data_IF_098317071516
#
_entry.id   IF_098317071516
#
_cell.length_a   1.000
_cell.length_b   1.000
_cell.length_c   1.000
_cell.angle_alpha   90.00
_cell.angle_beta   90.00
_cell.angle_gamma   90.00
#
_symmetry.space_group_name_H-M   'P 1'
#
loop_
_entity.id
_entity.type
_entity.pdbx_description
1 polymer ?
#
# COMPACT_ATOMS: atom_id res chain seq x y z
N UNK A 1 -6.43 1.36 -19.89
CA UNK A 1 -7.46 0.81 -19.19
C UNK A 1 -7.34 0.87 -18.14
N UNK A 2 -7.90 1.77 -17.18
CA UNK A 2 -7.58 1.66 -15.82
C UNK A 2 -8.23 0.04 -14.83
N UNK A 3 -6.94 -0.02 -13.99
CA UNK A 3 -7.18 -1.52 -13.61
C UNK A 3 -6.60 -1.39 -12.46
N UNK A 4 -7.20 -2.20 -11.46
CA UNK A 4 -7.01 -2.25 -9.71
C UNK A 4 -6.10 -3.77 -9.67
N UNK A 5 -5.15 -3.65 -8.90
CA UNK A 5 -4.58 -4.65 -8.51
C UNK A 5 -4.73 -4.79 -6.91
N UNK A 6 -5.12 -6.01 -6.28
CA UNK A 6 -4.97 -6.50 -5.20
C UNK A 6 -4.47 -7.18 -4.45
N UNK A 7 -3.68 -7.58 -3.58
CA UNK A 7 -3.04 -8.94 -2.69
C UNK A 7 -2.62 -8.51 -1.39
N UNK A 8 -3.06 -9.46 -0.48
CA UNK A 8 -3.34 -9.94 0.93
C UNK A 8 -1.82 -9.09 1.28
N UNK A 9 -2.18 -8.25 2.50
CA UNK A 9 -1.18 -7.74 3.13
C UNK A 9 -0.89 -8.46 4.31
N UNK A 10 0.39 -8.82 4.70
CA UNK A 10 1.00 -9.47 6.14
C UNK A 10 0.06 -10.66 6.20
N UNK A 11 -0.37 -11.51 4.86
CA UNK A 11 -0.77 -13.01 4.95
C UNK A 11 0.31 -13.54 4.03
N UNK A 12 0.23 -14.90 4.54
CA UNK A 12 1.35 -15.70 3.80
C UNK A 12 0.62 -15.92 1.76
N UNK A 13 1.38 -15.76 1.14
CA UNK A 13 0.58 -15.96 0.13
C UNK A 13 1.93 -16.31 -0.99
N UNK A 14 1.31 -16.60 -1.85
CA UNK A 14 3.01 -16.74 -2.66
C UNK A 14 3.34 -15.61 -3.21
N UNK A 15 2.35 -14.58 -4.24
CA UNK A 15 3.07 -13.86 -4.47
C UNK A 15 1.75 -12.56 -4.01
N UNK A 16 2.73 -11.78 -3.36
CA UNK A 16 1.67 -10.41 -2.55
C UNK A 16 1.73 -10.83 -0.90
N UNK A 17 2.34 -11.95 -0.75
CA UNK A 17 3.05 -12.18 1.15
C UNK A 17 3.99 -11.18 1.49
N UNK A 18 5.02 -10.54 0.75
CA UNK A 18 5.73 -9.65 1.27
C UNK A 18 5.90 -8.69 0.74
N UNK A 19 6.30 -7.45 0.41
CA UNK A 19 5.88 -6.01 0.75
C UNK A 19 7.19 -6.10 -0.65
N UNK A 20 6.60 -6.04 -1.91
CA UNK A 20 7.16 -5.88 -3.08
C UNK A 20 7.51 -7.17 -4.14
N UNK A 21 7.35 -8.34 -3.32
CA UNK A 21 7.32 -9.43 -4.31
C UNK A 21 6.23 -9.80 -5.50
N UNK A 22 4.99 -8.94 -4.98
CA UNK A 22 4.17 -8.61 -6.63
C UNK A 22 4.47 -7.76 -7.58
N UNK A 23 5.27 -6.72 -7.69
CA UNK A 23 5.81 -5.98 -8.37
C UNK A 23 5.83 -7.01 -9.67
N UNK A 24 7.01 -7.38 -9.77
CA UNK A 24 6.76 -8.39 -11.26
C UNK A 24 5.51 -8.54 -11.94
N UNK A 25 4.42 -8.86 -10.88
CA UNK A 25 3.44 -9.37 -11.85
C UNK A 25 2.38 -7.72 -11.97
N UNK A 26 2.69 -7.09 -11.14
CA UNK A 26 2.17 -5.59 -11.47
C UNK A 26 2.24 -4.86 -12.71
N UNK A 27 3.54 -5.24 -12.91
CA UNK A 27 4.21 -4.55 -13.92
C UNK A 27 3.86 -5.29 -15.49
N UNK A 28 3.58 -6.40 -15.21
CA UNK A 28 2.74 -7.28 -16.40
C UNK A 28 1.76 -6.57 -16.53
N UNK A 29 0.34 -6.64 -15.34
CA UNK A 29 -0.51 -6.02 -15.71
C UNK A 29 -0.66 -4.50 -15.96
N UNK A 30 0.42 -3.83 -15.69
CA UNK A 30 0.48 -2.40 -16.12
C UNK A 30 0.65 -2.28 -17.85
N UNK A 31 1.71 -3.17 -17.87
CA UNK A 31 1.95 -3.42 -19.10
C UNK A 31 0.66 -3.55 -20.21
N UNK A 32 -0.18 -4.87 -20.02
CA UNK A 32 -1.39 -5.30 -20.25
C UNK A 32 -2.66 -3.89 -20.40
N UNK A 33 -2.53 -2.89 -19.23
CA UNK A 33 -3.64 -2.54 -19.15
C UNK A 33 -3.37 -1.04 -19.50
N UNK A 34 -1.92 -0.41 -19.42
CA UNK A 34 -1.21 0.53 -19.80
C UNK A 34 -1.73 1.72 -18.76
N UNK A 35 -2.32 1.49 -17.67
CA UNK A 35 -2.67 2.45 -16.02
C UNK A 35 -3.01 1.08 -15.01
N UNK A 36 -2.32 1.39 -14.13
CA UNK A 36 -2.83 -0.05 -12.79
C UNK A 36 -2.60 0.98 -11.63
N UNK A 37 -3.66 0.94 -10.91
CA UNK A 37 -3.98 1.66 -9.44
C UNK A 37 -3.95 0.29 -8.66
N UNK A 38 -2.49 0.29 -7.49
CA UNK A 38 -2.53 -0.57 -6.60
C UNK A 38 -1.80 0.22 -5.21
N UNK A 39 -1.16 -0.72 -3.77
CA UNK A 39 -1.12 -0.64 -3.27
C UNK A 39 -0.24 -0.55 -2.38
N UNK A 40 0.73 0.04 -1.44
CA UNK A 40 1.84 -0.03 -1.39
C UNK A 40 2.39 -1.19 -0.78
N UNK A 41 1.73 -2.33 -0.39
CA UNK A 41 2.62 -3.72 -0.23
C UNK A 41 2.42 -4.59 -1.69
N UNK A 42 2.25 -4.13 -2.36
CA UNK A 42 2.52 -4.50 -4.10
C UNK A 42 3.76 -3.87 -4.60
N UNK A 43 4.08 -2.54 -3.87
CA UNK A 43 5.05 -1.90 -4.75
C UNK A 43 6.59 -1.63 -3.79
N UNK A 44 6.24 -1.54 -2.43
CA UNK A 44 7.63 -1.00 -0.99
C UNK A 44 8.48 -2.37 -1.48
N UNK A 45 9.54 -1.85 -1.23
CA UNK A 45 10.55 -2.97 -1.55
C UNK A 45 11.63 -2.76 -3.11
N UNK A 46 10.47 -2.89 -3.57
CA UNK A 46 10.74 -3.46 -5.72
C UNK A 46 11.13 -1.46 -5.93
N UNK A 47 10.32 -0.76 -5.51
CA UNK A 47 9.61 0.35 -6.34
C UNK A 47 11.18 1.67 -6.50
N UNK A 48 12.08 1.31 -5.74
CA UNK A 48 13.32 1.51 -5.62
C UNK A 48 13.69 1.37 -6.75
N UNK A 49 14.03 -0.05 -7.16
CA UNK A 49 14.74 -0.23 -8.85
C UNK A 49 13.63 -0.03 -9.75
N UNK A 50 12.84 0.20 -9.65
CA UNK A 50 11.47 0.13 -10.70
C UNK A 50 10.78 1.19 -10.61
N UNK A 51 10.74 2.03 -11.37
CA UNK A 51 10.14 2.97 -11.84
C UNK A 51 8.87 2.69 -12.88
N UNK A 52 7.76 2.27 -13.04
CA UNK A 52 6.71 2.65 -14.13
C UNK A 52 5.43 3.68 -13.50
N UNK A 53 5.90 4.18 -14.80
CA UNK A 53 5.07 5.46 -14.68
C UNK A 53 3.11 5.07 -15.03
N UNK A 54 2.84 3.92 -15.33
CA UNK A 54 2.10 3.36 -15.55
C UNK A 54 1.49 2.66 -14.25
N UNK A 55 1.82 2.74 -12.88
CA UNK A 55 1.17 2.47 -11.52
C UNK A 55 1.18 2.81 -11.02
N UNK A 56 0.30 3.83 -10.44
CA UNK A 56 -0.45 4.38 -9.52
C UNK A 56 -0.53 4.13 -7.83
N UNK A 57 0.83 4.14 -6.81
CA UNK A 57 0.45 3.98 -5.78
C UNK A 57 -0.70 4.80 -4.86
N UNK A 58 -1.11 3.63 -4.23
CA UNK A 58 -2.82 4.11 -3.90
C UNK A 58 -2.76 3.50 -2.37
N UNK A 59 -2.72 4.06 -1.20
CA UNK A 59 -2.98 3.49 0.31
C UNK A 59 -4.25 2.73 0.42
N UNK A 60 -4.14 1.42 1.04
CA UNK A 60 -5.22 0.91 1.02
C UNK A 60 -6.43 1.31 1.17
N UNK A 61 -6.87 2.06 2.29
CA UNK A 61 -8.18 2.42 2.44
C UNK A 61 -8.14 3.93 1.69
N UNK A 62 -7.62 4.53 0.91
CA UNK A 62 -8.01 5.25 -0.13
C UNK A 62 -8.34 4.88 -1.35
N UNK A 63 -7.61 3.30 -1.83
CA UNK A 63 -7.62 2.44 -2.40
C UNK A 63 -9.60 1.84 -2.72
N UNK A 64 -9.59 1.16 -1.45
CA UNK A 64 -10.84 0.59 -0.90
C UNK A 64 -12.50 2.22 -1.28
N UNK A 65 -12.21 3.24 -1.00
CA UNK A 65 -12.79 4.49 -1.25
C UNK A 65 -12.69 4.97 -2.29
N UNK A 66 -11.94 4.70 -3.00
CA UNK A 66 -11.53 4.98 -4.76
C UNK A 66 -12.57 3.81 -5.62
N UNK A 67 -12.93 2.54 -5.07
CA UNK A 67 -13.47 1.63 -5.82
C UNK A 67 -15.01 1.71 -5.39
N UNK A 68 -15.29 2.44 -4.01
CA UNK A 68 -16.06 2.78 -3.59
C UNK A 68 -17.20 3.94 -4.52
N UNK A 69 -16.14 4.69 -4.99
CA UNK A 69 -16.58 6.08 -5.99
C UNK A 69 -16.62 7.05 -5.16
N UNK A 70 -16.07 7.08 -3.91
CA UNK A 70 -16.05 8.28 -3.18
C UNK A 70 -14.99 8.96 -3.19
N UNK A 71 -13.72 8.56 -3.63
CA UNK A 71 -12.78 9.29 -4.03
C UNK A 71 -12.61 9.21 -5.62
N UNK A 72 -11.75 10.45 -6.10
CA UNK A 72 -10.79 10.22 -7.69
C UNK A 72 -9.73 10.02 -7.34
N UNK A 73 -8.79 9.46 -8.58
CA UNK A 73 -7.51 9.72 -7.90
C UNK A 73 -6.61 10.88 -9.10
N UNK A 74 -5.75 11.77 -8.88
CA UNK A 74 -5.62 12.97 -10.01
C UNK A 74 -4.16 12.75 -10.00
N UNK A 75 -3.64 12.05 -11.04
CA UNK A 75 -2.24 11.44 -11.24
C UNK A 75 -1.31 13.03 -11.52
N UNK A 76 -0.26 13.02 -10.72
CA UNK A 76 0.53 14.01 -10.46
C UNK A 76 2.45 13.77 -10.72
N UNK A 77 3.00 14.59 -11.39
CA UNK A 77 3.92 14.75 -11.52
C UNK A 77 5.23 13.85 -10.21
N UNK A 78 4.59 14.82 -9.31
CA UNK A 78 5.62 14.91 -7.97
C UNK A 78 4.85 15.05 -7.01
N UNK A 79 4.94 15.18 -5.95
CA UNK A 79 4.69 15.50 -4.33
C UNK A 79 5.83 15.94 -3.54
N UNK A 80 5.42 16.92 -2.44
CA UNK A 80 6.19 17.10 -1.43
C UNK A 80 5.82 16.48 -0.34
N UNK A 81 6.54 15.81 0.16
CA UNK A 81 6.27 14.36 0.86
C UNK A 81 7.24 15.04 2.45
N UNK A 82 5.83 15.53 3.33
CA UNK A 82 6.51 15.39 4.80
C UNK A 82 7.03 14.29 5.24
N UNK A 83 7.86 14.61 5.88
CA UNK A 83 8.36 13.27 6.90
C UNK A 83 7.35 13.66 8.41
N UNK A 84 7.18 12.46 8.84
CA UNK A 84 6.68 12.34 10.32
C UNK A 84 7.39 11.52 10.65
N UNK A 85 8.09 11.81 12.02
CA UNK A 85 9.00 10.80 12.86
C UNK A 85 8.36 10.76 14.54
N UNK A 86 7.94 9.22 15.00
CA UNK A 86 7.87 8.94 16.00
C UNK A 86 8.35 9.67 17.11
N UNK A 87 8.04 10.38 17.95
CA UNK A 87 9.24 10.78 18.77
C UNK A 87 9.30 9.44 19.75
N UNK A 88 9.39 8.26 19.99
CA UNK A 88 9.79 6.69 20.46
C UNK A 88 10.49 6.49 19.89
N UNK A 89 11.16 7.22 18.51
CA UNK A 89 12.30 6.76 17.80
C UNK A 89 13.36 6.84 18.98
N UNK A 90 14.40 6.10 19.03
CA UNK A 90 15.66 6.06 19.53
C UNK A 90 16.59 7.12 18.50
N UNK A 91 17.62 7.99 19.25
CA UNK A 91 18.50 8.93 18.36
C UNK A 91 19.09 8.49 17.39
N UNK A 92 19.65 7.38 17.47
CA UNK A 92 20.94 6.69 16.99
C UNK A 92 19.63 6.35 14.99
N UNK A 93 18.93 5.56 15.74
CA UNK A 93 17.67 5.47 14.45
C UNK A 93 16.60 6.20 13.43
N UNK A 94 16.66 7.52 14.64
CA UNK A 94 16.18 8.50 13.79
C UNK A 94 17.14 8.96 13.12
N UNK A 95 18.58 9.40 13.81
CA UNK A 95 19.15 9.83 12.56
C UNK A 95 19.49 9.10 11.06
N UNK A 96 19.35 7.65 10.90
CA UNK A 96 19.70 6.89 9.97
C UNK A 96 17.97 7.10 9.49
N UNK A 97 16.71 7.23 9.96
CA UNK A 97 15.80 7.83 8.91
C UNK A 97 16.31 9.47 8.03
N UNK A 98 16.81 9.79 8.75
CA UNK A 98 16.80 11.56 8.16
C UNK A 98 18.12 11.37 7.02
N UNK A 99 18.95 10.20 7.57
CA UNK A 99 20.34 10.13 6.92
C UNK A 99 19.36 9.43 4.86
N UNK A 100 18.34 8.26 5.07
CA UNK A 100 17.49 8.01 3.85
C UNK A 100 16.95 8.76 3.38
N UNK A 101 16.20 9.44 3.90
CA UNK A 101 15.59 10.85 3.51
C UNK A 101 16.59 11.60 2.60
N UNK A 102 18.09 12.33 3.56
CA UNK A 102 18.58 12.89 2.11
C UNK A 102 19.71 12.46 1.51
N UNK A 103 19.70 11.16 1.37
CA UNK A 103 19.95 10.00 0.52
C UNK A 103 19.26 10.28 -0.76
N UNK A 104 18.02 10.02 -0.50
CA UNK A 104 17.02 10.08 -1.17
C UNK A 104 16.33 11.19 -2.41
N UNK A 105 17.17 12.81 -1.34
CA UNK A 105 17.05 13.75 -2.03
C UNK A 105 18.08 14.13 -2.98
N UNK A 106 19.07 13.44 -2.49
CA UNK A 106 20.48 13.60 -2.96
C UNK A 106 20.46 12.89 -4.49
N UNK A 107 19.96 11.54 -4.31
CA UNK A 107 20.31 10.52 -5.79
C UNK A 107 19.12 10.04 -6.38
N UNK A 108 17.57 10.65 -5.78
CA UNK A 108 16.56 10.77 -6.86
C UNK A 108 16.10 11.64 -6.97
N UNK A 109 16.78 12.97 -6.22
CA UNK A 109 15.83 14.32 -6.55
C UNK A 109 14.33 14.59 -5.85
N UNK A 110 14.33 13.58 -5.18
CA UNK A 110 12.62 13.78 -4.28
C UNK A 110 12.36 15.11 -3.26
N UNK A 111 11.41 15.54 -3.66
CA UNK A 111 11.12 16.75 -2.75
C UNK A 111 10.67 16.46 -1.39
N UNK A 112 11.67 16.15 -0.09
CA UNK A 112 11.38 15.68 1.33
C UNK A 112 11.66 16.66 2.06
N UNK A 113 10.36 16.77 2.86
CA UNK A 113 10.11 18.14 3.91
C UNK A 113 9.00 18.90 3.74
N UNK A 114 8.27 19.58 4.83
CA UNK A 114 9.10 19.45 6.25
C UNK A 114 9.15 18.00 6.79
N UNK A 115 9.82 18.01 8.09
CA UNK A 115 9.87 17.30 8.62
C UNK A 115 9.59 17.28 9.96
N UNK A 116 8.69 16.59 10.76
CA UNK A 116 7.98 17.01 12.24
C UNK A 116 7.70 15.66 12.31
N UNK A 117 8.49 16.08 13.98
CA UNK A 117 8.38 15.00 15.18
C UNK A 117 7.23 15.16 16.09
N UNK A 118 6.54 13.91 16.35
CA UNK A 118 5.56 13.50 17.56
C UNK A 118 5.94 14.33 18.66
N UNK A 119 4.85 15.30 19.37
CA UNK A 119 5.09 15.79 20.68
C UNK A 119 4.83 14.74 21.64
N UNK A 120 4.55 13.46 21.80
CA UNK A 120 4.79 12.22 22.53
C UNK A 120 5.22 10.75 21.49
N UNK A 121 5.24 9.68 22.22
CA UNK A 121 5.50 8.52 21.66
C UNK A 121 4.56 8.24 21.11
N UNK A 122 4.27 7.96 19.94
CA UNK A 122 3.01 6.70 19.59
C UNK A 122 2.29 5.47 19.78
N UNK A 123 3.45 4.59 20.92
CA UNK A 123 2.67 3.84 21.48
C UNK A 123 2.51 2.64 21.03
N UNK A 124 2.48 2.33 19.38
CA UNK A 124 2.66 1.37 18.66
C UNK A 124 2.19 -0.33 19.14
N UNK A 125 1.42 -0.89 19.26
CA UNK A 125 1.18 -2.09 20.16
C UNK A 125 0.51 -2.92 19.04
N UNK A 126 1.08 -4.35 18.70
CA UNK A 126 0.81 -5.48 17.95
C UNK A 126 -0.11 -6.43 18.55
N UNK A 127 -0.80 -7.08 17.98
CA UNK A 127 -1.82 -8.33 18.22
C UNK A 127 -2.02 -9.36 17.16
N UNK A 128 -2.19 -10.65 17.69
CA UNK A 128 -2.68 -11.44 16.31
C UNK A 128 -3.98 -11.82 17.00
N UNK A 129 -4.90 -11.65 16.14
CA UNK A 129 -6.41 -11.66 16.41
C UNK A 129 -6.61 -13.36 16.09
N UNK A 130 -7.95 -13.89 16.38
CA UNK A 130 -8.28 -15.44 16.23
C UNK A 130 -8.06 -16.04 14.97
N UNK A 131 -7.59 -15.14 14.01
CA UNK A 131 -8.14 -15.81 12.54
C UNK A 131 -6.12 -15.72 11.86
N UNK A 132 -5.68 -15.89 12.77
CA UNK A 132 -4.45 -15.14 12.20
C UNK A 132 -3.77 -13.94 12.01
N UNK A 133 -4.73 -13.06 11.70
CA UNK A 133 -4.47 -11.46 10.87
C UNK A 133 -3.67 -11.36 12.20
N UNK A 134 -2.97 -10.02 11.55
CA UNK A 134 -2.24 -9.19 12.31
C UNK A 134 -3.41 -7.70 12.91
N UNK A 135 -3.37 -7.26 13.96
CA UNK A 135 -3.75 -6.32 14.48
C UNK A 135 -2.94 -5.09 14.81
N UNK A 136 -3.33 -4.16 14.95
CA UNK A 136 -2.63 -2.71 15.50
C UNK A 136 -3.35 -1.96 16.59
N UNK A 137 -2.91 -1.18 17.37
CA UNK A 137 -3.29 -0.38 17.73
C UNK A 137 -2.03 1.08 18.03
N UNK A 138 -2.74 2.36 17.81
CA UNK A 138 -1.68 3.22 18.67
C UNK A 138 -2.42 3.77 19.95
N UNK A 139 -1.23 3.84 21.05
CA UNK A 139 -1.65 4.16 22.30
C UNK A 139 -1.93 5.65 22.21
N UNK A 140 -1.32 6.59 21.50
CA UNK A 140 -1.31 8.34 20.92
C UNK A 140 -1.88 8.27 19.49
N UNK A 141 -3.03 7.96 18.89
CA UNK A 141 -3.51 8.46 17.71
C UNK A 141 -3.28 9.84 17.49
N UNK A 142 -3.93 10.76 18.28
CA UNK A 142 -3.45 12.51 18.35
C UNK A 142 -2.47 12.96 17.95
N UNK A 143 -1.43 12.75 18.57
CA UNK A 143 -0.29 13.12 18.51
C UNK A 143 0.15 12.84 17.03
N UNK A 144 -0.47 11.62 16.20
CA UNK A 144 -0.29 11.51 15.04
C UNK A 144 -1.01 12.35 13.63
N UNK A 145 -2.32 12.59 14.42
CA UNK A 145 -2.80 13.52 13.64
C UNK A 145 -2.38 14.92 13.59
N UNK A 146 -2.00 15.40 15.09
CA UNK A 146 -1.22 16.73 15.31
C UNK A 146 0.15 17.22 14.42
N UNK A 147 0.96 16.15 14.46
CA UNK A 147 1.63 16.47 13.49
C UNK A 147 1.71 15.99 11.62
N UNK A 148 0.52 15.23 11.65
CA UNK A 148 0.38 15.26 10.16
C UNK A 148 -0.42 16.89 9.82
N UNK A 149 -1.28 17.23 10.18
CA UNK A 149 -1.74 18.65 10.36
C UNK A 149 -0.61 19.98 10.25
N UNK A 150 0.34 19.58 11.14
CA UNK A 150 1.57 20.83 11.19
C UNK A 150 2.26 20.36 9.97
N UNK A 151 2.65 19.22 9.14
CA UNK A 151 3.17 19.18 7.87
C UNK A 151 2.39 19.30 6.96
N UNK A 152 0.66 19.30 6.91
CA UNK A 152 0.00 19.88 5.84
C UNK A 152 0.10 21.24 5.28
N UNK A 153 -0.23 21.57 6.58
CA UNK A 153 0.07 23.57 7.24
C UNK A 153 1.39 23.95 6.86
N UNK A 154 2.17 22.97 7.15
CA UNK A 154 3.78 23.90 6.32
C UNK A 154 3.72 23.31 4.53
N UNK A 155 3.21 22.90 4.04
CA UNK A 155 2.81 22.57 2.44
C UNK A 155 3.24 21.23 2.29
N UNK A 156 3.36 20.30 2.81
CA UNK A 156 3.50 19.13 2.41
C UNK A 156 2.12 18.34 1.31
N UNK A 157 2.19 17.59 0.62
CA UNK A 157 1.16 17.28 -0.36
C UNK A 157 1.25 16.14 -0.12
N UNK A 158 1.92 15.08 0.31
CA UNK A 158 1.69 13.38 0.72
C UNK A 158 2.50 13.27 2.24
N UNK A 159 2.74 12.78 3.36
CA UNK A 159 3.14 11.99 3.87
C UNK A 159 3.64 11.06 4.28
N UNK A 160 5.05 10.63 4.72
CA UNK A 160 5.77 9.43 4.94
C UNK A 160 5.73 9.61 6.46
N UNK A 161 5.68 8.52 7.02
CA UNK A 161 5.92 8.39 8.51
C UNK A 161 6.85 7.46 8.47
N UNK A 162 7.23 7.32 9.74
CA UNK A 162 8.34 6.91 10.39
C UNK A 162 7.64 6.54 12.12
N UNK A 163 7.34 5.46 11.97
CA UNK A 163 6.42 5.18 13.60
C UNK A 163 7.57 3.69 14.21
N UNK A 164 8.12 3.97 15.97
CA UNK A 164 8.49 3.12 16.20
C UNK A 164 7.64 1.92 16.80
N UNK A 165 7.85 0.79 16.24
CA UNK A 165 7.60 -0.49 16.44
C UNK A 165 8.38 -0.93 17.69
N UNK A 166 7.03 -2.18 18.49
CA UNK A 166 8.06 -3.01 19.19
C UNK A 166 8.92 -4.34 18.64
N UNK A 167 10.55 -4.25 19.35
CA UNK A 167 11.00 -4.88 18.51
C UNK A 167 10.85 -6.54 19.44
N UNK A 168 10.93 -7.42 19.00
CA UNK A 168 10.49 -9.17 19.20
C UNK A 168 11.56 -9.89 18.45
N UNK A 169 12.65 -9.96 18.52
CA UNK A 169 13.39 -10.87 17.80
C UNK A 169 13.29 -12.18 17.84
N UNK A 170 12.77 -12.93 19.37
CA UNK A 170 12.52 -13.97 19.44
C UNK A 170 11.47 -14.82 19.06
N UNK A 171 10.29 -14.17 18.23
CA UNK A 171 9.09 -14.19 18.25
C UNK A 171 8.98 -15.38 17.07
N UNK A 172 8.46 -16.23 17.35
CA UNK A 172 8.28 -17.73 16.17
C UNK A 172 7.45 -17.24 14.66
N UNK A 173 6.90 -16.14 15.19
CA UNK A 173 5.73 -15.71 13.62
C UNK A 173 6.81 -15.32 13.22
N UNK A 174 8.10 -14.08 13.98
CA UNK A 174 8.82 -13.39 12.76
C UNK A 174 9.88 -14.18 12.39
N UNK A 175 10.50 -15.13 13.01
CA UNK A 175 11.18 -16.52 12.34
C UNK A 175 10.27 -17.11 11.04
N UNK A 176 9.05 -17.60 11.50
CA UNK A 176 8.33 -17.83 9.99
C UNK A 176 8.06 -17.20 9.35
N UNK A 177 8.18 -15.96 9.46
CA UNK A 177 7.66 -15.02 7.99
C UNK A 177 9.41 -15.10 7.63
N UNK A 178 10.57 -14.56 8.12
CA UNK A 178 11.60 -14.40 7.97
C UNK A 178 12.18 -15.80 7.27
N UNK A 179 11.80 -16.91 7.66
CA UNK A 179 12.14 -18.29 6.32
C UNK A 179 10.77 -18.49 5.34
N UNK A 180 10.02 -17.71 5.26
CA UNK A 180 8.80 -17.60 3.93
C UNK A 180 7.22 -18.32 4.25
N UNK A 181 7.05 -18.49 5.51
CA UNK A 181 5.74 -19.29 6.21
C UNK A 181 5.00 -18.73 6.70
N UNK A 182 5.49 -17.77 7.44
CA UNK A 182 4.73 -16.11 8.72
C UNK A 182 3.65 -15.78 7.23
N UNK A 183 2.98 -14.88 8.46
CA UNK A 183 2.33 -13.81 8.72
C UNK A 183 2.88 -12.50 8.85
N UNK A 184 3.24 -11.03 8.15
CA UNK A 184 3.95 -9.99 8.90
C UNK A 184 2.99 -9.63 10.14
N UNK A 185 3.49 -9.70 10.99
CA UNK A 185 2.74 -9.22 12.31
C UNK A 185 2.83 -7.56 12.57
N UNK A 186 3.41 -6.63 11.95
CA UNK A 186 2.99 -5.57 11.96
C UNK A 186 2.35 -4.97 10.67
N UNK A 187 1.64 -5.48 9.77
CA UNK A 187 0.61 -4.63 8.93
C UNK A 187 -0.20 -4.22 9.25
N UNK A 188 -1.24 -5.10 10.11
CA UNK A 188 -2.16 -4.30 10.99
C UNK A 188 -1.76 -2.97 11.46
N UNK A 189 -1.06 -2.82 12.46
CA UNK A 189 -0.81 -1.70 12.75
C UNK A 189 -0.06 0.00 11.69
N UNK A 190 0.81 -0.95 10.67
CA UNK A 190 1.54 -0.11 9.82
C UNK A 190 -0.15 0.41 8.97
N UNK A 191 -0.98 -0.81 8.58
CA UNK A 191 -2.46 -0.18 7.76
C UNK A 191 -3.02 1.46 8.84
N UNK A 192 -3.29 1.34 10.42
CA UNK A 192 -3.86 1.92 11.24
C UNK A 192 -3.31 3.40 10.49
N UNK A 193 -1.81 3.23 10.87
CA UNK A 193 -1.05 4.71 10.58
C UNK A 193 -1.16 5.39 9.37
N UNK A 194 -1.47 4.44 8.31
CA UNK A 194 -1.97 5.06 6.87
C UNK A 194 -3.11 6.03 6.77
N UNK A 195 -4.35 5.30 7.53
CA UNK A 195 -5.40 4.82 7.30
C UNK A 195 -5.95 6.19 8.25
N UNK A 196 -5.75 6.60 9.63
CA UNK A 196 -5.65 7.67 10.27
C UNK A 196 -5.52 8.87 9.37
N UNK A 197 -4.10 8.82 8.84
CA UNK A 197 -3.92 10.33 8.29
C UNK A 197 -4.73 10.71 6.96
N UNK A 198 -4.64 9.58 6.28
CA UNK A 198 -5.10 9.65 4.62
C UNK A 198 -6.60 10.01 4.88
N UNK A 199 -7.42 9.58 6.18
CA UNK A 199 -8.69 9.66 6.41
C UNK A 199 -9.12 11.03 6.43
N UNK A 200 -8.31 11.92 7.74
CA UNK A 200 -8.10 12.76 8.06
C UNK A 200 -7.67 14.17 7.45
N UNK A 201 -6.16 13.86 7.16
CA UNK A 201 -6.07 14.97 5.96
C UNK A 201 -6.21 15.37 4.40
N UNK A 202 -7.24 13.68 4.01
CA UNK A 202 -7.10 14.03 2.35
C UNK A 202 -5.88 13.94 1.59
N UNK A 203 -4.90 13.53 2.08
CA UNK A 203 -3.47 13.63 1.76
C UNK A 203 -2.83 11.89 1.54
N UNK A 204 -2.32 11.44 0.29
CA UNK A 204 -1.24 10.53 0.21
C UNK A 204 -0.44 10.21 1.13
N UNK A 205 -0.68 8.59 1.83
CA UNK A 205 0.27 8.53 3.06
C UNK A 205 0.33 7.14 2.95
N UNK A 206 1.59 7.06 3.44
CA UNK A 206 2.06 5.68 3.40
C UNK A 206 3.58 5.60 5.30
N UNK A 207 3.84 4.46 5.31
CA UNK A 207 4.56 4.23 6.94
C UNK A 207 5.34 3.40 6.74
N UNK A 208 6.55 3.89 7.65
CA UNK A 208 7.73 2.67 7.05
C UNK A 208 7.90 2.47 8.98
N UNK A 209 8.48 1.14 9.37
CA UNK A 209 8.62 0.75 10.49
C UNK A 209 9.80 1.26 11.13
N UNK A 210 10.31 1.71 11.98
CA UNK A 210 11.46 1.81 12.70
C UNK A 210 11.62 0.55 13.33
N UNK A 211 12.48 -0.38 12.99
CA UNK A 211 12.86 -1.38 14.09
C UNK A 211 14.31 -1.43 14.28
N UNK A 212 14.97 -2.10 15.33
CA UNK A 212 16.63 -2.64 15.47
C UNK A 212 16.79 -3.49 14.49
N UNK A 213 17.95 -3.56 14.41
CA UNK A 213 18.85 -4.03 13.03
C UNK A 213 18.35 -5.93 13.88
N UNK A 214 17.86 -6.15 12.84
CA UNK A 214 17.64 -8.29 12.63
C UNK A 214 18.82 -8.93 12.85
N UNK A 215 19.32 -9.76 13.28
CA UNK A 215 20.32 -10.68 13.02
C UNK A 215 20.48 -11.44 11.50
N UNK A 216 21.65 -11.36 10.97
CA UNK A 216 21.82 -11.73 9.86
C UNK A 216 21.08 -13.67 9.49
N UNK A 217 20.55 -13.84 8.69
CA UNK A 217 19.95 -15.55 8.74
C UNK A 217 20.61 -15.93 7.32
N UNK A 218 21.00 -16.91 7.67
CA UNK A 218 21.41 -17.76 6.26
C UNK A 218 20.47 -18.13 5.50
N UNK A 219 19.43 -18.55 6.45
CA UNK A 219 17.68 -19.45 5.76
C UNK A 219 16.97 -18.38 5.57
N UNK A 220 17.26 -16.80 5.58
CA UNK A 220 16.37 -15.58 4.82
C UNK A 220 15.98 -16.26 3.66
N UNK A 221 14.33 -16.09 3.46
CA UNK A 221 13.49 -16.15 2.27
C UNK A 221 13.81 -15.05 1.64
N UNK A 222 14.37 -14.69 0.23
CA UNK A 222 14.53 -13.76 -0.60
C UNK A 222 13.64 -12.67 -0.88
N UNK A 223 12.20 -12.76 -0.27
CA UNK A 223 11.14 -11.71 -0.37
C UNK A 223 11.15 -11.13 1.13
N UNK A 224 11.74 -11.55 1.95
CA UNK A 224 11.91 -11.35 3.42
C UNK A 224 13.31 -10.73 3.15
N UNK A 225 14.50 -11.11 2.39
CA UNK A 225 15.62 -10.53 2.71
C UNK A 225 15.23 -8.95 1.48
N UNK A 226 14.21 -9.05 1.14
CA UNK A 226 14.05 -7.83 -0.64
C UNK A 226 13.54 -6.67 1.10
N UNK A 227 12.80 -6.94 1.97
CA UNK A 227 12.69 -6.14 2.97
C UNK A 227 13.67 -5.95 3.86
N UNK A 228 14.12 -6.68 4.52
CA UNK A 228 15.40 -6.49 5.70
C UNK A 228 16.32 -5.78 5.38
N UNK A 229 16.91 -6.47 3.85
CA UNK A 229 18.48 -6.13 3.36
C UNK A 229 18.66 -4.69 3.45
N UNK A 230 19.30 -3.89 3.69
CA UNK A 230 19.23 -2.34 3.10
C UNK A 230 18.67 -1.35 4.05
N UNK A 231 17.42 -1.31 4.38
CA UNK A 231 16.90 -0.81 5.27
C UNK A 231 15.92 0.19 4.87
N UNK A 232 15.24 -0.87 3.50
CA UNK A 232 14.78 -0.30 3.04
C UNK A 232 13.30 0.50 2.43
N UNK A 233 13.02 0.37 4.17
CA UNK A 233 11.27 0.71 4.16
C UNK A 233 11.07 2.13 3.78
N UNK A 234 11.59 3.07 4.79
CA UNK A 234 11.79 4.50 4.25
C UNK A 234 11.69 4.63 3.06
N UNK A 235 12.51 4.16 2.13
CA UNK A 235 13.05 4.75 0.68
C UNK A 235 12.39 4.44 -0.18
N UNK A 236 12.11 3.43 -0.13
CA UNK A 236 10.19 2.87 -0.91
C UNK A 236 9.45 3.60 -0.82
N UNK A 237 8.86 3.47 0.81
CA UNK A 237 7.79 4.41 0.94
C UNK A 237 7.90 5.97 0.49
N UNK A 238 9.14 6.96 0.79
CA UNK A 238 9.70 7.75 -0.49
C UNK A 238 9.08 7.44 -1.88
N UNK A 239 9.78 6.80 -2.57
CA UNK A 239 9.16 6.43 -3.92
C UNK A 239 8.46 6.50 -4.57
N UNK A 240 7.56 5.62 -3.89
CA UNK A 240 5.68 5.32 -4.07
C UNK A 240 5.19 7.01 -4.24
N UNK A 241 5.34 7.24 -2.39
CA UNK A 241 4.73 8.49 -2.25
C UNK A 241 5.11 9.57 -3.79
N UNK A 242 6.52 9.82 -4.07
CA UNK A 242 6.53 10.96 -4.97
C UNK A 242 5.60 11.20 -5.61
N UNK A 243 5.05 9.86 -6.59
CA UNK A 243 3.71 10.32 -7.43
C UNK A 243 2.83 10.12 -7.03
N UNK A 244 2.44 9.77 -6.08
CA UNK A 244 1.23 9.19 -5.36
C UNK A 244 0.24 10.25 -5.81
N UNK A 245 -0.82 9.57 -6.39
CA UNK A 245 -2.11 10.72 -7.09
C UNK A 245 -2.76 11.57 -5.74
N UNK A 246 -2.86 12.34 -6.08
CA UNK A 246 -4.01 13.91 -5.11
C UNK A 246 -5.37 12.75 -4.98
N UNK A 247 -6.04 12.46 -3.57
CA UNK A 247 -7.11 12.50 -3.59
C UNK A 247 -8.42 13.14 -3.28
N UNK A 248 -8.90 13.58 -4.58
CA UNK A 248 -10.08 14.32 -4.87
C UNK A 248 -11.11 13.20 -4.63
N UNK A 249 -12.27 14.09 -3.18
CA UNK A 249 -13.20 13.55 -2.86
C UNK A 249 -14.35 13.96 -3.99
N UNK A 250 -15.09 12.97 -4.09
CA UNK A 250 -16.66 12.84 -4.52
C UNK A 250 -17.48 13.19 -3.76
N UNK A 251 -18.86 13.63 -3.86
CA UNK A 251 -19.75 14.13 -3.36
C UNK A 251 -20.57 12.49 -3.93
N UNK A 252 -21.44 12.26 -2.70
CA UNK A 252 -22.44 11.14 -2.86
C UNK A 252 -23.03 10.86 -3.65
N UNK A 253 -23.25 9.38 -4.40
CA UNK A 253 -24.19 9.22 -5.74
C UNK A 253 -25.58 9.95 -5.81
N UNK A 254 -25.63 10.48 -6.25
CA UNK A 254 -27.23 11.62 -6.15
C UNK A 254 -26.95 12.96 -6.21
N UNK A 255 -25.79 13.63 -5.64
CA UNK A 255 -25.96 14.97 -5.15
C UNK A 255 -25.63 15.97 -5.91
N UNK A 256 -25.81 15.76 -7.31
CA UNK A 256 -25.42 16.52 -8.67
C UNK A 256 -23.97 16.38 -9.24
N UNK A 257 -23.87 17.08 -10.22
CA UNK A 257 -22.78 16.72 -11.11
C UNK A 257 -21.55 17.06 -10.46
N UNK A 258 -20.22 16.08 -10.12
CA UNK A 258 -18.94 16.33 -9.52
C UNK A 258 -18.62 17.41 -10.22
N UNK A 259 -18.44 18.31 -10.23
CA UNK A 259 -17.45 19.61 -10.59
C UNK A 259 -16.50 19.80 -10.41
N UNK A 260 -15.37 19.23 -10.74
CA UNK A 260 -14.43 19.66 -10.31
C UNK A 260 -13.37 18.51 -10.70
N UNK A 261 -13.54 17.28 -11.40
CA UNK A 261 -12.71 16.68 -12.23
C UNK A 261 -12.52 17.28 -13.41
N UNK A 262 -10.94 17.04 -13.25
CA UNK A 262 -10.21 17.16 -14.47
C UNK A 262 -10.33 15.58 -15.22
N UNK A 263 -10.23 16.51 -16.70
CA UNK A 263 -10.23 15.07 -17.91
C UNK A 263 -9.37 13.72 -18.16
N UNK A 264 -7.63 13.80 -17.29
CA UNK A 264 -7.29 13.11 -16.75
C UNK A 264 -7.16 12.84 -15.47
N UNK A 265 -8.39 12.97 -14.62
CA UNK A 265 -8.80 12.44 -13.07
C UNK A 265 -8.93 10.90 -13.10
N UNK A 266 -8.99 9.82 -12.72
CA UNK A 266 -9.16 8.77 -13.16
C UNK A 266 -10.32 8.35 -11.71
N UNK A 267 -11.69 8.06 -12.15
CA UNK A 267 -12.71 7.76 -11.77
C UNK A 267 -13.12 6.20 -11.84
N UNK A 268 -13.57 5.54 -11.04
CA UNK A 268 -14.25 3.74 -10.26
C UNK A 268 -14.84 3.70 -11.95
N UNK A 269 -15.53 5.18 -12.26
CA UNK A 269 -16.20 4.33 -13.64
C UNK A 269 -15.52 4.39 -14.88
N UNK A 270 -14.01 4.77 -14.75
CA UNK A 270 -13.58 4.16 -15.90
C UNK A 270 -12.26 2.69 -15.76
N UNK A 271 -12.59 2.00 -14.80
CA UNK A 271 -12.02 0.89 -14.33
C UNK A 271 -12.54 -0.16 -14.98
N UNK A 272 -11.47 -0.78 -15.78
CA UNK A 272 -11.88 -1.92 -16.86
C UNK A 272 -12.29 -3.27 -15.98
N UNK A 273 -11.16 -3.54 -14.86
CA UNK A 273 -10.98 -4.86 -14.24
C UNK A 273 -10.72 -4.61 -12.78
N UNK A 274 -10.82 -5.22 -11.86
CA UNK A 274 -10.22 -5.40 -10.88
C UNK A 274 -9.56 -6.96 -10.68
N UNK A 275 -7.70 -7.31 -10.73
CA UNK A 275 -7.26 -8.45 -10.39
C UNK A 275 -6.72 -8.75 -8.73
N UNK A 276 -7.42 -9.86 -8.45
CA UNK A 276 -6.68 -10.58 -6.93
C UNK A 276 -6.57 -11.99 -7.02
N UNK A 277 -6.18 -12.48 -5.98
CA UNK A 277 -6.14 -13.79 -5.53
C UNK A 277 -7.23 -14.40 -5.51
N UNK A 278 -7.64 -15.37 -5.89
CA UNK A 278 -9.07 -16.35 -5.98
C UNK A 278 -9.57 -16.60 -4.24
N UNK A 279 -7.92 -16.90 -3.70
CA UNK A 279 -8.96 -17.30 -2.37
C UNK A 279 -8.72 -15.95 -1.56
N UNK A 280 -8.81 -14.60 -2.11
CA UNK A 280 -8.50 -13.57 -1.35
C UNK A 280 -9.78 -12.19 -1.60
N UNK A 281 -10.53 -12.59 -2.39
CA UNK A 281 -11.64 -11.61 -2.77
C UNK A 281 -12.64 -10.97 -2.07
N UNK A 282 -12.48 -11.12 -0.20
CA UNK A 282 -13.33 -10.15 0.60
C UNK A 282 -12.96 -8.91 0.57
N UNK A 283 -11.73 -8.82 0.52
CA UNK A 283 -11.33 -7.10 0.38
C UNK A 283 -12.41 -6.24 -0.19
N UNK A 284 -12.58 -4.58 0.71
CA UNK A 284 -13.83 -4.28 0.28
C UNK A 284 -13.26 -3.73 -1.19
N UNK A 285 -11.96 -3.13 -1.73
CA UNK A 285 -12.23 -3.01 -3.04
C UNK A 285 -12.83 -3.95 -4.21
N UNK A 286 -12.82 -5.15 -3.76
CA UNK A 286 -12.85 -6.30 -5.06
C UNK A 286 -14.37 -6.43 -4.68
N UNK A 287 -14.92 -6.08 -3.51
CA UNK A 287 -16.37 -6.21 -3.58
C UNK A 287 -17.16 -5.01 -3.91
N UNK A 288 -16.75 -3.68 -4.10
CA UNK A 288 -16.87 -2.54 -4.68
C UNK A 288 -16.95 -2.20 -5.78
N UNK A 289 -15.96 -2.95 -6.48
CA UNK A 289 -15.49 -3.42 -7.70
C UNK A 289 -16.77 -4.38 -8.71
N UNK A 290 -16.98 -5.48 -7.87
CA UNK A 290 -18.19 -6.40 -8.42
C UNK A 290 -19.40 -5.94 -7.55
N UNK A 291 -20.10 -4.59 -6.86
CA UNK A 291 -21.48 -4.08 -7.21
C UNK A 291 -21.36 -3.08 -8.04
N UNK A 292 -20.33 -2.75 -8.65
CA UNK A 292 -20.31 -1.80 -9.70
C UNK A 292 -20.58 -2.97 -11.24
N UNK A 293 -20.38 -3.92 -11.49
CA UNK A 293 -20.12 -4.89 -12.43
C UNK A 293 -19.09 -4.66 -13.33
N UNK A 294 -18.20 -4.57 -12.00
CA UNK A 294 -16.47 -4.25 -12.81
C UNK A 294 -16.13 -5.32 -12.98
N UNK A 295 -15.65 -6.08 -14.31
CA UNK A 295 -14.91 -7.67 -13.62
C UNK A 295 -13.93 -7.80 -12.67
N UNK A 296 -14.25 -8.82 -12.45
CA UNK A 296 -13.19 -9.55 -11.06
C UNK A 296 -12.76 -10.73 -11.82
N UNK A 297 -11.25 -10.38 -11.42
CA UNK A 297 -10.28 -11.60 -12.48
C UNK A 297 -9.79 -12.26 -11.46
N UNK A 298 -9.91 -13.51 -10.92
CA UNK A 298 -9.78 -14.24 -9.85
C UNK A 298 -8.58 -14.66 -10.18
N UNK A 299 -7.25 -14.49 -10.29
CA UNK A 299 -6.11 -15.22 -10.07
C UNK A 299 -5.31 -17.17 -9.01
N UNK A 300 -5.26 -17.97 -9.90
CA UNK A 300 -4.76 -18.79 -8.77
C UNK A 300 -3.63 -18.30 -8.43
N UNK A 301 -3.70 -18.09 -7.22
CA UNK A 301 -2.34 -17.41 -6.31
C UNK A 301 -2.96 -18.50 -4.69
N UNK A 302 -2.12 -19.20 -4.18
CA UNK A 302 -1.97 -19.72 -3.28
C UNK A 302 -1.95 -18.91 -2.07
N UNK A 303 -2.71 -19.13 -1.35
CA UNK A 303 -3.19 -18.19 0.28
C UNK A 303 -3.21 -18.32 1.43
N UNK A 304 -3.29 -18.48 2.67
CA UNK A 304 -4.04 -18.52 3.76
C UNK A 304 -5.12 -18.44 3.89
N UNK A 305 -5.85 -17.66 3.21
CA UNK A 305 -6.91 -16.87 3.07
C UNK A 305 -8.00 -17.69 2.51
N UNK A 306 -9.21 -18.49 2.68
CA UNK A 306 -9.79 -18.91 2.04
C UNK A 306 -11.29 -18.81 1.75
N UNK A 307 -11.29 -17.04 1.20
CA UNK A 307 -12.23 -16.35 0.99
C UNK A 307 -12.39 -16.20 -0.43
N UNK A 308 -13.41 -17.39 -1.18
CA UNK A 308 -13.18 -17.62 -2.40
C UNK A 308 -14.53 -16.90 -3.01
N UNK A 309 -14.79 -16.88 -4.58
CA UNK A 309 -15.83 -16.07 -5.38
C UNK A 309 -17.42 -17.16 -4.79
N UNK A 310 -17.10 -18.43 -4.60
CA UNK A 310 -18.01 -19.41 -4.14
C UNK A 310 -18.58 -18.83 -2.84
N UNK A 311 -17.93 -18.66 -1.93
CA UNK A 311 -18.43 -18.24 -0.59
C UNK A 311 -18.75 -16.44 -0.33
N UNK A 312 -18.93 -15.74 -1.75
CA UNK A 312 -19.51 -14.61 -1.46
C UNK A 312 -20.02 -14.65 -2.81
N UNK A 313 -20.59 -15.41 -3.54
CA UNK A 313 -21.83 -15.64 -4.94
C UNK A 313 -21.10 -14.86 -5.47
N UNK A 314 -19.83 -14.35 -5.88
CA UNK A 314 -19.22 -13.46 -6.86
C UNK A 314 -19.08 -13.87 -7.94
N UNK A 315 -19.72 -13.74 -9.45
CA UNK A 315 -19.28 -13.78 -10.91
C UNK A 315 -17.75 -12.84 -10.77
N UNK A 316 -16.71 -14.56 -11.35
CA UNK A 316 -15.39 -13.76 -11.92
C UNK A 316 -15.17 -14.42 -12.84
N UNK A 317 -13.62 -13.98 -13.40
CA UNK A 317 -13.36 -14.51 -14.20
C UNK A 317 -11.88 -15.19 -14.67
N UNK A 318 -12.25 -16.73 -13.89
CA UNK A 318 -11.02 -17.36 -13.74
C UNK A 318 -9.33 -16.91 -14.51
N UNK A 319 -8.10 -17.25 -13.86
CA UNK A 319 -7.11 -16.85 -14.17
C UNK A 319 -5.90 -17.89 -13.82
N UNK A 320 -5.36 -18.78 -14.45
CA UNK A 320 -4.23 -20.05 -13.53
C UNK A 320 -3.22 -18.96 -13.33
N UNK A 321 -3.05 -17.79 -13.85
CA UNK A 321 -1.72 -17.06 -13.12
C UNK A 321 -1.93 -15.63 -13.92
N UNK A 322 -0.79 -14.89 -13.39
CA UNK A 322 -0.66 -13.55 -13.79
C UNK A 322 -0.75 -13.65 -15.07
N UNK A 323 0.24 -13.70 -15.64
CA UNK A 323 0.23 -14.06 -17.03
C UNK A 323 -1.08 -14.48 -17.96
N UNK A 324 -1.64 -15.19 -17.56
CA UNK A 324 -3.00 -15.38 -18.53
C UNK A 324 -4.12 -13.94 -17.91
N UNK A 325 -4.06 -13.72 -16.63
CA UNK A 325 -4.98 -12.17 -16.11
C UNK A 325 -4.69 -11.28 -16.57
N UNK A 326 -3.40 -10.91 -17.24
CA UNK A 326 -2.37 -9.82 -18.36
C UNK A 326 -3.51 -10.31 -19.87
N UNK A 327 -3.09 -11.26 -20.13
CA UNK A 327 -4.19 -11.73 -21.85
C UNK A 327 -5.46 -11.07 -21.47
N UNK A 328 -5.97 -11.77 -20.39
CA UNK A 328 -7.24 -11.29 -20.09
C UNK A 328 -7.46 -10.05 -20.13
N UNK A 329 -7.11 -9.06 -19.46
CA UNK A 329 -6.72 -7.77 -19.71
C UNK A 329 -6.68 -7.16 -21.14
N UNK A 330 -5.87 -7.92 -22.48
CA UNK A 330 -5.78 -7.19 -22.78
C UNK A 330 -7.09 -7.52 -23.98
N UNK A 331 -7.68 -8.63 -23.50
CA UNK A 331 -8.77 -8.98 -24.31
C UNK A 331 -9.76 -8.12 -23.75
N UNK A 332 -10.34 -7.59 -22.82
CA UNK A 332 -11.34 -7.01 -22.09
C UNK A 332 -11.04 -5.46 -22.81
N UNK A 333 -9.72 -4.88 -22.99
CA UNK A 333 -9.52 -3.96 -23.28
C UNK A 333 -9.63 -3.34 -24.77
N UNK A 334 -9.09 -4.33 -25.49
CA UNK A 334 -9.82 -4.72 -27.29
C UNK A 334 -10.95 -4.78 -27.61
N UNK A 335 -12.09 -4.91 -26.03
CA UNK A 335 -13.19 -5.28 -26.22
C UNK A 335 -13.95 -6.71 -26.85
N UNK A 336 -12.96 -7.53 -26.57
CA UNK A 336 -12.64 -8.88 -26.71
C UNK A 336 -13.52 -9.79 -25.43
N UNK A 337 -14.72 -10.21 -25.83
CA UNK A 337 -15.35 -10.80 -24.63
C UNK A 337 -15.46 -12.67 -24.96
#
# INVERSE_FOLDING_TARGET
MPTLMVVPTGIGCAVGGYAGDALPAARLLAAASGCLITHPNVMNGASLYWSDPRIHYVEGSSLDRFAAGELALRPVRRQRIGLLLDAGIEPELRQRHLQVADGCRATLGLEIGPVVTTDVPLEVRLSLGASGASWGELGQPEALLRAGRQLQAAGATAIAVVARFPDDPDSEALAAYRQGSGVDALAGAEAVISHLLSLELGLPCAHAPALSLLPLDPLLDPRAAGEELGHTFLACVLVGLSRAPDLIPRPPAGAGAASGLWPADLAVESVGAIVAPAAALGGAAVLACAERGIPVIAVDNPCLLAVSAEALDLQVIPAASFSEAAGLLLALREGIS
#
